data_IF_035142823612
#
_entry.id   IF_035142823612
#
_cell.length_a   1.000
_cell.length_b   1.000
_cell.length_c   1.000
_cell.angle_alpha   90.00
_cell.angle_beta   90.00
_cell.angle_gamma   90.00
#
_symmetry.space_group_name_H-M   'P 1'
#
loop_
_entity.id
_entity.type
_entity.pdbx_description
1 polymer ?
#
# COMPACT_ATOMS: atom_id res chain seq x y z
N UNK A 1 -20.54 -1.86 14.60
CA UNK A 1 -21.26 -1.13 13.98
C UNK A 1 -21.91 0.54 14.78
N UNK A 2 -21.28 1.80 14.89
CA UNK A 2 -21.54 2.92 15.39
C UNK A 2 -22.05 3.90 14.19
N UNK A 3 -23.52 4.35 14.67
CA UNK A 3 -23.73 5.74 13.85
C UNK A 3 -23.43 6.98 14.59
N UNK A 4 -23.35 7.55 14.28
CA UNK A 4 -22.40 9.09 14.58
C UNK A 4 -23.71 10.24 13.88
N UNK A 5 -23.96 10.64 14.39
CA UNK A 5 -25.03 12.43 14.21
C UNK A 5 -23.78 13.85 13.75
N UNK A 6 -24.07 13.29 12.12
CA UNK A 6 -22.92 14.43 11.65
C UNK A 6 -23.66 14.40 10.18
N UNK A 7 -23.50 15.78 9.30
CA UNK A 7 -24.03 16.57 8.44
C UNK A 7 -23.49 15.96 7.25
N UNK A 8 -22.18 15.37 7.25
CA UNK A 8 -21.47 15.01 6.07
C UNK A 8 -22.08 13.26 6.16
N UNK A 9 -21.88 13.05 5.00
CA UNK A 9 -22.18 12.02 4.60
C UNK A 9 -21.27 10.75 4.34
N UNK A 10 -20.38 9.68 5.36
CA UNK A 10 -19.26 9.26 5.43
C UNK A 10 -19.80 7.75 6.09
N UNK A 11 -19.02 6.64 5.53
CA UNK A 11 -19.08 5.68 6.13
C UNK A 11 -17.12 4.86 6.14
N UNK A 12 -17.07 4.68 7.24
CA UNK A 12 -15.47 4.70 7.18
C UNK A 12 -15.28 3.61 8.60
N UNK A 13 -14.17 2.69 8.25
CA UNK A 13 -13.32 2.01 9.42
C UNK A 13 -12.71 2.45 10.40
N UNK A 14 -12.40 2.09 11.49
CA UNK A 14 -11.26 2.35 12.54
C UNK A 14 -10.86 1.59 12.98
N UNK A 15 -9.44 1.27 12.38
CA UNK A 15 -8.69 -0.20 12.94
C UNK A 15 -8.58 -0.05 14.46
N UNK A 16 -8.30 -1.44 15.10
CA UNK A 16 -8.77 -1.56 16.38
C UNK A 16 -8.73 -3.29 16.85
N UNK A 17 -9.03 -3.56 17.71
CA UNK A 17 -9.19 -4.82 18.58
C UNK A 17 -10.35 -4.93 19.75
N UNK A 18 -11.70 -4.97 18.85
CA UNK A 18 -12.08 -5.14 17.31
C UNK A 18 -12.19 -3.83 16.66
N UNK A 19 -11.49 -4.07 15.35
CA UNK A 19 -11.94 -3.04 14.52
C UNK A 19 -13.47 -2.68 14.54
N UNK A 20 -14.12 -1.43 14.16
CA UNK A 20 -15.37 -1.01 13.80
C UNK A 20 -15.64 -0.09 12.51
N UNK A 21 -16.97 -0.35 12.29
CA UNK A 21 -17.18 0.94 11.25
C UNK A 21 -18.43 1.72 11.94
N UNK A 22 -17.65 3.04 11.24
CA UNK A 22 -18.68 4.13 11.45
C UNK A 22 -19.64 4.57 10.66
N UNK A 23 -20.79 5.22 10.52
CA UNK A 23 -21.50 5.61 9.67
C UNK A 23 -22.21 6.76 10.47
N UNK A 24 -22.33 7.95 9.16
CA UNK A 24 -23.31 9.15 9.94
C UNK A 24 -24.34 8.84 9.48
N UNK A 25 -25.41 9.63 10.23
CA UNK A 25 -26.84 10.02 9.99
C UNK A 25 -26.91 10.29 8.62
N UNK A 26 -26.16 11.06 7.88
CA UNK A 26 -26.19 11.80 6.56
C UNK A 26 -25.90 10.55 5.82
N UNK A 27 -25.05 9.48 6.20
CA UNK A 27 -24.99 8.64 5.18
C UNK A 27 -26.20 7.60 5.20
N UNK A 28 -26.83 7.91 6.29
CA UNK A 28 -28.59 6.43 6.07
C UNK A 28 -29.89 7.31 5.46
N UNK A 29 -29.10 8.90 5.24
CA UNK A 29 -30.24 9.43 4.71
C UNK A 29 -30.26 9.16 3.07
N UNK A 30 -28.69 9.09 3.14
CA UNK A 30 -28.31 9.23 1.40
C UNK A 30 -28.55 8.01 1.13
N UNK A 31 -28.30 6.93 1.56
CA UNK A 31 -28.32 5.85 0.57
C UNK A 31 -29.45 4.59 0.89
N UNK A 32 -29.77 4.15 -0.32
CA UNK A 32 -30.90 2.94 -0.07
C UNK A 32 -29.97 2.10 0.66
N UNK A 33 -30.88 1.14 1.24
CA UNK A 33 -30.53 -0.02 1.92
C UNK A 33 -29.37 -1.11 1.06
N UNK A 34 -29.90 -1.26 -0.32
CA UNK A 34 -28.42 -2.42 -0.74
C UNK A 34 -27.01 -1.38 -1.04
N UNK A 35 -27.30 -0.33 -1.53
CA UNK A 35 -26.13 0.73 -0.82
C UNK A 35 -25.22 1.21 -0.12
N UNK A 36 -26.14 0.82 1.47
CA UNK A 36 -25.57 1.03 2.73
C UNK A 36 -24.75 -0.52 2.60
N UNK A 37 -25.62 -1.72 2.52
CA UNK A 37 -25.13 -2.82 2.97
C UNK A 37 -23.76 -2.62 1.80
N UNK A 38 -23.68 -2.49 0.73
CA UNK A 38 -22.45 -2.82 -0.44
C UNK A 38 -21.16 -1.79 0.69
N UNK A 39 -21.68 -0.52 0.62
CA UNK A 39 -20.52 0.08 1.21
C UNK A 39 -20.10 -0.26 2.97
N UNK A 40 -21.03 -0.49 3.72
CA UNK A 40 -20.49 -1.82 4.71
C UNK A 40 -19.84 -3.27 4.62
N UNK A 41 -19.73 -3.72 3.62
CA UNK A 41 -18.94 -5.10 3.24
C UNK A 41 -17.74 -4.69 2.28
N UNK A 42 -17.96 -3.17 1.81
CA UNK A 42 -16.48 -2.51 1.51
C UNK A 42 -15.86 -2.33 3.48
N UNK A 43 -16.12 -1.42 3.83
CA UNK A 43 -15.61 -1.20 5.00
C UNK A 43 -15.37 -2.44 6.01
N UNK A 44 -15.58 -3.38 5.92
CA UNK A 44 -16.06 -5.00 6.45
C UNK A 44 -14.46 -5.70 6.02
N UNK A 45 -14.35 -5.33 4.50
CA UNK A 45 -13.00 -5.64 3.75
C UNK A 45 -11.92 -5.23 3.77
N UNK A 46 -12.29 -4.18 4.11
CA UNK A 46 -11.18 -3.13 5.17
C UNK A 46 -10.49 -3.88 6.10
N UNK A 47 -11.11 -3.62 7.37
CA UNK A 47 -10.84 -4.48 8.73
C UNK A 47 -10.18 -5.91 8.32
N UNK A 48 -11.34 -7.02 7.79
CA UNK A 48 -10.35 -7.79 7.68
C UNK A 48 -9.20 -8.28 6.57
N UNK A 49 -9.03 -7.53 5.86
CA UNK A 49 -7.61 -7.59 4.95
C UNK A 49 -7.01 -6.54 5.60
N UNK A 50 -6.84 -5.73 6.92
CA UNK A 50 -5.66 -4.80 7.40
C UNK A 50 -5.06 -4.09 6.27
N UNK A 51 -6.15 -3.64 6.10
CA UNK A 51 -5.79 -2.60 4.62
C UNK A 51 -5.01 -1.44 5.13
N UNK A 52 -5.54 -0.65 6.40
CA UNK A 52 -4.71 0.36 7.08
C UNK A 52 -3.29 -0.51 7.45
N UNK A 53 -2.75 -1.46 7.47
CA UNK A 53 -1.61 -1.81 7.91
C UNK A 53 -0.79 -1.87 6.30
N UNK A 54 -1.21 -2.17 5.32
CA UNK A 54 -0.34 -2.36 4.06
C UNK A 54 -0.26 -0.76 3.49
N UNK A 55 -1.32 -0.05 3.80
CA UNK A 55 -1.59 1.39 3.61
C UNK A 55 -0.36 1.96 4.80
N UNK A 56 -0.20 2.02 5.58
CA UNK A 56 0.97 2.11 6.54
C UNK A 56 2.30 1.76 6.58
N UNK A 57 2.26 0.90 6.13
CA UNK A 57 3.24 0.23 5.56
C UNK A 57 4.07 0.82 4.36
N UNK A 58 3.10 1.19 3.13
CA UNK A 58 3.66 1.75 2.03
C UNK A 58 4.01 3.31 2.82
N UNK A 59 2.90 4.09 3.10
CA UNK A 59 3.26 5.31 3.30
C UNK A 59 4.79 5.83 4.70
N UNK A 60 4.97 4.18 4.81
CA UNK A 60 6.68 3.95 5.85
C UNK A 60 7.64 4.22 5.02
N UNK A 61 7.65 3.16 3.89
CA UNK A 61 8.41 2.96 2.85
C UNK A 61 8.79 4.28 2.22
N UNK A 62 8.04 5.26 1.70
CA UNK A 62 8.19 6.41 0.95
C UNK A 62 8.48 7.38 1.98
N UNK A 63 8.00 7.51 3.00
CA UNK A 63 9.05 8.28 3.63
C UNK A 63 10.14 8.04 4.27
N UNK A 64 10.90 6.27 4.26
CA UNK A 64 11.65 6.33 4.70
C UNK A 64 12.92 5.98 3.72
N UNK A 65 12.45 6.62 1.82
CA UNK A 65 13.20 6.51 0.63
C UNK A 65 12.41 7.46 0.01
N UNK A 66 12.60 9.04 0.70
CA UNK A 66 11.74 10.25 -0.55
C UNK A 66 12.49 10.28 -1.59
N UNK A 67 13.82 9.86 -1.53
CA UNK A 67 14.20 10.30 -3.16
C UNK A 67 14.51 9.22 -4.20
N UNK A 68 13.57 8.29 -4.15
CA UNK A 68 12.84 7.47 -5.19
C UNK A 68 11.61 7.65 -5.28
N UNK A 69 11.57 7.93 -6.60
CA UNK A 69 10.39 8.02 -7.18
C UNK A 69 9.08 6.48 -7.61
N UNK A 70 9.59 5.72 -7.47
CA UNK A 70 9.13 4.26 -7.22
C UNK A 70 8.60 4.16 -5.97
N UNK A 71 8.91 5.04 -4.59
CA UNK A 71 8.14 4.41 -3.77
C UNK A 71 6.99 5.41 -3.56
N UNK A 72 7.03 6.65 -4.19
CA UNK A 72 5.95 7.47 -3.86
C UNK A 72 4.57 6.77 -4.92
N UNK A 73 4.97 6.52 -6.23
CA UNK A 73 4.31 5.30 -6.81
C UNK A 73 3.63 4.21 -6.56
N UNK A 74 4.35 3.64 -5.76
CA UNK A 74 4.17 2.29 -4.80
C UNK A 74 3.16 2.68 -3.59
N UNK A 75 3.67 3.90 -3.43
CA UNK A 75 2.79 4.06 -1.66
C UNK A 75 1.04 4.51 -2.80
N UNK A 76 0.69 4.98 -4.03
CA UNK A 76 -0.17 5.59 -4.40
C UNK A 76 -0.92 4.89 -5.44
N UNK A 77 -0.34 3.54 -5.68
CA UNK A 77 -0.82 2.43 -6.68
C UNK A 77 -1.08 1.37 -5.32
N UNK A 78 -0.53 1.48 -3.99
CA UNK A 78 -1.23 0.45 -2.59
C UNK A 78 -2.25 0.68 -2.30
N UNK A 79 -2.31 1.69 -1.91
CA UNK A 79 -3.91 2.32 -1.96
C UNK A 79 -4.97 2.38 -2.70
N UNK A 80 -4.33 2.36 -4.39
CA UNK A 80 -5.31 2.27 -5.11
C UNK A 80 -6.13 0.50 -5.12
N UNK A 81 -5.16 0.02 -5.08
CA UNK A 81 -5.42 -1.41 -5.12
C UNK A 81 -5.96 -1.83 -4.54
N UNK A 82 -5.91 -1.43 -3.14
CA UNK A 82 -6.43 -1.77 -1.40
C UNK A 82 -7.77 -1.55 -1.74
N UNK A 83 -8.34 -0.30 -2.84
CA UNK A 83 -9.45 0.06 -2.55
C UNK A 83 -10.37 -0.58 -3.79
N UNK A 84 -9.67 -1.42 -4.48
CA UNK A 84 -10.02 -2.11 -5.61
C UNK A 84 -10.42 -3.55 -5.04
N UNK A 85 -9.41 -3.92 -3.89
CA UNK A 85 -10.07 -5.17 -2.95
C UNK A 85 -11.06 -4.96 -2.67
N UNK A 86 -11.21 -4.42 -2.05
CA UNK A 86 -12.52 -3.78 -1.07
C UNK A 86 -13.53 -3.43 -2.16
N UNK A 87 -13.89 -3.02 -3.26
CA UNK A 87 -14.90 -2.65 -3.94
C UNK A 87 -15.23 -4.43 -4.86
N UNK A 88 -14.20 -5.17 -5.11
CA UNK A 88 -14.41 -6.46 -5.45
C UNK A 88 -14.84 -7.09 -4.40
N UNK A 89 -14.89 -7.11 -3.17
CA UNK A 89 -15.15 -8.09 -2.14
C UNK A 89 -16.74 -7.16 -1.82
N UNK A 90 -17.20 -6.32 -1.74
CA UNK A 90 -18.67 -5.43 -2.44
C UNK A 90 -19.40 -6.51 -3.15
N UNK A 91 -19.04 -5.96 -4.40
CA UNK A 91 -19.01 -6.32 -5.74
C UNK A 91 -19.77 -7.69 -5.79
N UNK A 92 -19.16 -8.65 -5.08
CA UNK A 92 -18.89 -10.28 -5.58
C UNK A 92 -20.49 -10.59 -4.25
N UNK A 93 -20.76 -10.07 -3.56
CA UNK A 93 -22.12 -9.76 -2.56
C UNK A 93 -22.93 -8.96 -2.82
N UNK A 94 -23.23 -7.91 -3.09
CA UNK A 94 -24.23 -6.56 -3.41
C UNK A 94 -24.20 -6.30 -4.95
N UNK A 95 -23.28 -6.75 -6.20
CA UNK A 95 -23.00 -6.19 -7.07
C UNK A 95 -22.59 -5.02 -7.49
N UNK A 96 -22.14 -4.94 -8.74
CA UNK A 96 -21.52 -3.57 -9.48
C UNK A 96 -21.95 -2.58 -9.31
N UNK A 97 -23.11 -2.05 -9.45
CA UNK A 97 -24.03 -0.95 -9.77
C UNK A 97 -23.84 -0.20 -8.32
N UNK A 98 -24.57 -1.22 -7.09
CA UNK A 98 -24.99 -1.29 -6.09
C UNK A 98 -23.73 -0.53 -5.41
N UNK A 99 -22.26 -1.54 -5.57
CA UNK A 99 -21.07 -0.37 -5.18
C UNK A 99 -21.08 0.96 -5.76
N UNK A 100 -21.07 0.90 -7.03
CA UNK A 100 -20.95 1.97 -7.91
C UNK A 100 -21.40 2.99 -7.62
N UNK A 101 -22.97 3.20 -7.55
CA UNK A 101 -24.26 4.08 -7.34
C UNK A 101 -23.77 4.55 -5.19
N UNK A 102 -23.26 3.66 -4.67
CA UNK A 102 -23.12 4.26 -3.45
C UNK A 102 -21.76 5.26 -3.05
N UNK A 103 -21.02 4.91 -4.01
CA UNK A 103 -19.44 5.53 -3.98
C UNK A 103 -20.05 7.26 -4.63
N UNK A 104 -20.87 6.89 -5.52
CA UNK A 104 -21.20 8.54 -6.22
C UNK A 104 -22.16 9.20 -4.84
N UNK A 105 -23.04 8.74 -4.70
CA UNK A 105 -23.87 9.31 -3.06
C UNK A 105 -22.84 9.52 -2.55
N UNK A 106 -22.05 9.07 -1.87
CA UNK A 106 -20.99 9.38 -0.88
C UNK A 106 -19.93 11.09 -1.43
N UNK A 107 -19.35 10.39 -2.57
CA UNK A 107 -19.07 11.71 -3.14
C UNK A 107 -19.53 12.99 -3.39
N UNK A 108 -21.11 12.43 -3.78
CA UNK A 108 -21.38 13.69 -3.78
C UNK A 108 -22.08 14.50 -2.42
N UNK A 109 -22.08 13.95 -1.80
CA UNK A 109 -22.74 14.34 -0.24
C UNK A 109 -21.34 14.81 0.25
N UNK A 110 -20.31 14.83 0.26
CA UNK A 110 -19.10 14.87 1.14
C UNK A 110 -19.24 16.86 0.63
N UNK A 111 -19.19 17.28 1.59
CA UNK A 111 -18.75 18.88 1.60
C UNK A 111 -17.57 18.85 1.08
N UNK A 112 -17.01 19.06 0.55
CA UNK A 112 -15.36 19.51 0.33
C UNK A 112 -14.82 19.97 1.38
N UNK A 113 -13.63 18.91 2.22
CA UNK A 113 -13.37 19.19 3.40
C UNK A 113 -13.19 20.68 3.82
N UNK A 114 -14.09 20.57 5.19
CA UNK A 114 -14.15 22.28 5.60
C UNK A 114 -12.89 22.94 6.35
N UNK A 115 -11.70 22.15 6.08
CA UNK A 115 -10.84 22.67 6.96
C UNK A 115 -9.38 23.35 5.95
N UNK A 116 -9.88 23.52 4.75
CA UNK A 116 -8.55 24.31 4.15
C UNK A 116 -8.97 25.31 3.29
N UNK A 117 -8.80 26.82 3.30
CA UNK A 117 -8.80 27.34 2.13
C UNK A 117 -7.68 27.07 1.01
N UNK A 118 -8.57 27.88 -0.08
CA UNK A 118 -7.22 28.19 -1.37
C UNK A 118 -7.33 27.01 -2.36
N UNK A 119 -6.17 26.90 -3.21
CA UNK A 119 -6.19 25.92 -4.15
C UNK A 119 -5.83 24.84 -4.15
N UNK A 120 -5.29 24.32 -3.01
CA UNK A 120 -5.35 22.78 -2.04
C UNK A 120 -6.95 22.35 -1.96
N UNK A 121 -7.47 23.38 -1.52
CA UNK A 121 -9.46 22.70 -1.57
C UNK A 121 -9.69 21.89 -3.45
N UNK A 122 -9.07 22.84 -3.73
CA UNK A 122 -9.48 22.32 -5.59
C UNK A 122 -8.94 20.64 -5.85
N UNK A 123 -7.53 21.17 -5.78
CA UNK A 123 -6.62 19.97 -5.72
C UNK A 123 -7.06 18.62 -5.44
N UNK A 124 -7.62 18.61 -4.18
CA UNK A 124 -8.20 17.78 -3.09
C UNK A 124 -9.81 17.01 -3.92
N UNK A 125 -10.30 17.82 -4.32
CA UNK A 125 -11.79 17.30 -4.69
C UNK A 125 -11.20 17.12 -5.97
N UNK A 126 -10.77 17.89 -6.72
CA UNK A 126 -10.54 17.33 -7.65
C UNK A 126 -9.60 15.79 -8.12
N UNK A 127 -9.17 15.22 -7.36
CA UNK A 127 -8.68 14.27 -6.87
C UNK A 127 -9.29 12.92 -6.99
N UNK A 128 -10.52 13.25 -5.86
CA UNK A 128 -11.35 12.84 -5.05
C UNK A 128 -11.96 12.22 -6.40
N UNK A 129 -12.94 13.44 -6.79
CA UNK A 129 -13.68 13.20 -8.12
C UNK A 129 -13.10 12.04 -9.09
N UNK A 130 -11.62 12.06 -9.30
CA UNK A 130 -10.80 11.38 -10.44
C UNK A 130 -11.07 10.14 -9.91
N UNK A 131 -10.67 9.80 -9.00
CA UNK A 131 -10.56 8.50 -8.21
C UNK A 131 -12.13 7.60 -8.21
N UNK A 132 -12.83 7.92 -7.93
CA UNK A 132 -13.94 8.09 -7.93
C UNK A 132 -14.81 7.34 -9.14
N UNK A 133 -14.44 8.30 -10.40
CA UNK A 133 -15.20 8.45 -11.65
C UNK A 133 -13.85 6.74 -12.35
N UNK A 134 -12.53 6.91 -11.61
CA UNK A 134 -11.53 5.63 -11.72
C UNK A 134 -12.31 4.14 -11.71
N UNK A 135 -12.99 4.61 -10.12
CA UNK A 135 -13.38 2.80 -9.33
C UNK A 135 -14.83 2.56 -10.24
N UNK A 136 -15.93 4.02 -10.86
CA UNK A 136 -16.89 3.53 -11.50
C UNK A 136 -16.65 3.04 -12.54
N UNK A 137 -15.56 3.50 -13.40
CA UNK A 137 -15.12 3.06 -14.94
C UNK A 137 -14.89 1.61 -14.92
N UNK A 138 -14.10 1.20 -14.08
CA UNK A 138 -13.74 0.17 -13.62
C UNK A 138 -14.74 -0.94 -13.24
N UNK A 139 -16.03 -0.52 -12.54
CA UNK A 139 -17.20 -1.29 -12.47
C UNK A 139 -17.76 -1.75 -13.64
N UNK A 140 -18.00 -1.03 -13.86
CA UNK A 140 -18.44 -0.78 -16.05
C UNK A 140 -17.92 -1.73 -16.60
N UNK A 141 -16.96 -1.59 -16.44
CA UNK A 141 -16.25 -2.51 -17.45
C UNK A 141 -15.58 -3.92 -16.83
N UNK A 142 -15.92 -4.74 -18.16
CA UNK A 142 -15.90 -6.33 -18.00
C UNK A 142 -15.14 -6.41 -17.35
N UNK A 143 -15.03 -7.48 -16.49
CA UNK A 143 -13.90 -7.84 -16.04
C UNK A 143 -12.64 -8.32 -16.83
N UNK A 144 -11.17 -7.55 -16.39
CA UNK A 144 -9.96 -8.15 -17.08
C UNK A 144 -10.00 -9.32 -16.28
N UNK A 145 -9.24 -10.18 -17.19
CA UNK A 145 -8.75 -11.35 -16.61
C UNK A 145 -7.18 -10.85 -16.93
N UNK A 146 -6.73 -11.22 -15.83
CA UNK A 146 -5.12 -11.08 -15.93
C UNK A 146 -4.68 -12.46 -17.09
N UNK A 147 -3.87 -12.15 -17.47
CA UNK A 147 -3.20 -12.77 -18.58
C UNK A 147 -2.01 -13.75 -17.55
N UNK A 148 -1.94 -14.85 -17.97
CA UNK A 148 -0.65 -16.02 -17.09
C UNK A 148 0.23 -15.27 -16.94
N UNK A 149 0.80 -14.87 -17.91
CA UNK A 149 1.99 -13.60 -17.81
C UNK A 149 1.93 -12.64 -16.96
N UNK A 150 1.46 -12.22 -16.60
CA UNK A 150 1.23 -10.75 -15.67
C UNK A 150 1.40 -11.39 -14.52
N UNK A 151 0.38 -12.83 -14.29
CA UNK A 151 0.73 -13.37 -12.64
C UNK A 151 2.11 -14.04 -12.61
N UNK A 152 2.52 -14.38 -13.48
CA UNK A 152 4.03 -14.70 -13.08
C UNK A 152 4.93 -13.96 -13.30
N UNK A 153 4.66 -12.25 -14.38
CA UNK A 153 5.71 -11.86 -14.15
C UNK A 153 5.83 -10.84 -12.73
N UNK A 154 4.45 -11.19 -11.99
CA UNK A 154 4.10 -10.28 -10.62
C UNK A 154 4.71 -11.39 -9.63
N UNK A 155 4.69 -12.31 -9.79
CA UNK A 155 5.20 -13.59 -9.04
C UNK A 155 6.93 -13.51 -8.97
N UNK A 156 7.39 -13.61 -9.62
CA UNK A 156 8.86 -13.09 -9.88
C UNK A 156 9.24 -11.85 -9.98
N UNK A 157 8.74 -10.83 -9.75
CA UNK A 157 9.22 -9.29 -9.19
C UNK A 157 8.84 -9.80 -7.73
N UNK A 158 7.45 -10.62 -7.30
CA UNK A 158 7.32 -10.45 -5.83
C UNK A 158 8.62 -11.14 -5.18
N UNK A 159 8.97 -12.33 -5.87
CA UNK A 159 10.37 -13.38 -5.43
C UNK A 159 11.66 -12.70 -5.43
N UNK A 160 11.60 -12.07 -6.18
CA UNK A 160 13.07 -10.74 -6.41
C UNK A 160 13.16 -9.84 -5.28
N UNK A 161 11.99 -9.48 -5.03
CA UNK A 161 11.60 -8.25 -3.78
C UNK A 161 11.95 -8.64 -2.91
N UNK A 162 11.49 -9.85 -1.83
CA UNK A 162 11.54 -10.86 -0.70
C UNK A 162 13.11 -11.64 -0.71
N UNK A 163 13.53 -11.96 -1.82
CA UNK A 163 14.67 -12.70 -1.65
C UNK A 163 16.23 -11.56 -1.84
N UNK A 164 16.15 -10.97 -2.75
CA UNK A 164 16.90 -9.58 -3.34
C UNK A 164 17.59 -9.45 -1.97
N UNK A 165 16.95 -8.14 -0.93
CA UNK A 165 17.66 -7.58 -0.19
C UNK A 165 18.42 -8.53 0.85
N UNK A 166 17.66 -10.26 1.07
CA UNK A 166 18.49 -10.80 2.41
C UNK A 166 19.96 -11.69 1.69
N UNK A 167 19.53 -11.69 0.07
CA UNK A 167 20.39 -12.59 -0.33
C UNK A 167 22.00 -11.42 -0.53
N UNK A 168 21.81 -10.23 -1.16
CA UNK A 168 22.87 -9.05 -0.85
C UNK A 168 23.42 -8.65 0.36
N UNK A 169 22.49 -8.90 1.49
CA UNK A 169 23.52 -8.65 3.34
C UNK A 169 23.89 -10.21 3.70
N UNK A 170 23.54 -11.59 3.12
CA UNK A 170 24.46 -12.46 2.95
C UNK A 170 26.05 -12.27 2.54
N UNK A 171 24.89 -12.10 1.09
CA UNK A 171 26.92 -11.96 0.13
C UNK A 171 27.87 -11.17 0.91
N UNK A 172 27.40 -9.92 0.83
CA UNK A 172 27.94 -8.11 1.49
C UNK A 172 28.87 -9.14 3.12
N UNK A 173 28.17 -9.94 3.85
CA UNK A 173 28.66 -10.62 4.86
C UNK A 173 29.54 -11.72 4.70
N UNK A 174 29.64 -12.27 3.80
CA UNK A 174 30.55 -13.22 3.37
C UNK A 174 31.69 -12.72 2.60
N UNK A 175 31.77 -11.37 2.14
CA UNK A 175 32.46 -11.03 1.31
C UNK A 175 33.69 -10.22 2.73
N UNK A 176 32.78 -9.42 3.92
CA UNK A 176 33.56 -8.80 5.00
C UNK A 176 34.44 -10.18 5.46
N UNK A 177 33.79 -11.44 5.82
CA UNK A 177 33.97 -12.23 6.68
C UNK A 177 35.42 -13.00 5.76
N UNK A 178 35.51 -12.89 4.63
CA UNK A 178 36.52 -13.54 3.66
C UNK A 178 37.63 -12.82 3.98
N UNK A 179 37.28 -11.06 3.73
CA UNK A 179 38.31 -10.36 4.18
C UNK A 179 39.04 -9.85 5.15
N UNK A 180 38.27 -10.78 6.65
CA UNK A 180 38.83 -10.33 7.59
C UNK A 180 39.35 -12.31 8.05
N UNK A 181 39.82 -12.98 7.15
CA UNK A 181 40.31 -14.31 7.30
C UNK A 181 41.39 -14.57 6.60
N UNK A 182 41.49 -13.53 5.36
CA UNK A 182 43.21 -13.29 5.02
C UNK A 182 44.01 -12.96 5.68
N UNK A 183 44.87 -14.06 6.44
CA UNK A 183 45.99 -13.53 6.81
C UNK A 183 47.40 -12.64 5.97
N UNK A 184 47.34 -11.41 6.74
CA UNK A 184 48.40 -10.53 5.82
C UNK A 184 49.75 -10.99 6.53
N UNK A 185 50.12 -11.92 5.28
CA UNK A 185 51.18 -12.72 5.50
C UNK A 185 52.55 -11.37 6.08
N UNK A 186 53.48 -12.26 7.04
CA UNK A 186 54.29 -11.53 7.49
C UNK A 186 55.64 -11.87 6.42
N UNK A 187 56.43 -10.34 6.09
CA UNK A 187 57.10 -10.80 5.27
C UNK A 187 58.36 -11.02 5.67
N UNK A 188 58.92 -11.96 5.03
CA UNK A 188 60.02 -13.05 5.39
C UNK A 188 60.82 -12.08 6.32
N UNK A 189 61.22 -12.77 7.27
CA UNK A 189 62.36 -12.34 7.96
C UNK A 189 63.27 -12.24 7.27
N UNK A 190 64.57 -11.06 6.88
CA UNK A 190 65.95 -10.87 6.43
C UNK A 190 66.89 -11.48 6.99
N UNK A 191 67.32 -12.48 6.57
CA UNK A 191 68.41 -13.27 6.66
C UNK A 191 69.58 -12.49 7.31
N UNK A 192 70.31 -12.58 8.80
CA UNK A 192 71.12 -11.27 9.28
C UNK A 192 72.15 -12.23 8.94
N UNK A 193 73.48 -11.31 7.83
CA UNK A 193 74.57 -11.50 7.23
C UNK A 193 75.57 -12.17 8.36
N UNK A 194 75.91 -13.70 8.34
CA UNK A 194 76.73 -14.66 9.19
C UNK A 194 78.53 -13.65 9.08
N UNK A 195 79.08 -12.90 9.87
CA UNK A 195 80.13 -12.81 9.66
C UNK A 195 81.19 -14.19 11.07
N UNK A 196 82.53 -14.03 10.59
CA UNK A 196 83.51 -14.69 10.25
C UNK A 196 83.34 -16.31 10.24
N UNK A 197 84.44 -17.23 9.71
CA UNK A 197 85.87 -16.49 10.44
C UNK A 197 87.06 -17.90 8.82
N UNK A 198 88.16 -17.45 8.21
CA UNK A 198 88.98 -17.77 8.72
C UNK A 198 89.68 -18.68 7.72
N UNK A 199 90.96 -18.69 7.39
CA UNK A 199 91.50 -20.10 6.78
C UNK A 199 92.18 -19.40 4.88
#
# INVERSE_FOLDING_TARGET
>A
MEVVDHATAAVYCLPGRPGQVVVTSAAIGALTADELAAVLRHERAHLRGRHHLLVALAGAFQRALPRLPMADAAETEIRRLVEHLADDRASDRHGRHAVATAIVQLADRTPGTLSMRGRARSSRVVSLRRRCAERVRRMLAPPARPRILHRLVAASAIGLLLTGPPAVAVVSAGLVRQAATCPTGSPPAAGSPAHLAGG
#
